data_IF_645907569799
#
_entry.id   IF_645907569799
#
_cell.length_a   1.000
_cell.length_b   1.000
_cell.length_c   1.000
_cell.angle_alpha   90.00
_cell.angle_beta   90.00
_cell.angle_gamma   90.00
#
_symmetry.space_group_name_H-M   'P 1'
#
loop_
_entity.id
_entity.type
_entity.pdbx_description
1 polymer ?
#
# COMPACT_ATOMS: atom_id res chain seq x y z
N UNK A 1 -48.43 -21.45 3.54
CA UNK A 1 -49.17 -20.70 4.50
C UNK A 1 -49.93 -19.06 4.02
N UNK A 2 -51.37 -18.98 4.28
CA UNK A 2 -52.06 -18.51 3.59
C UNK A 2 -51.55 -16.57 4.23
N UNK A 3 -51.01 -14.72 3.46
CA UNK A 3 -51.65 -13.92 4.06
C UNK A 3 -52.48 -13.46 3.29
N UNK A 4 -53.47 -12.29 3.82
CA UNK A 4 -53.81 -11.71 2.61
C UNK A 4 -53.47 -10.08 2.42
N UNK A 5 -54.15 -9.72 0.94
CA UNK A 5 -54.07 -8.68 0.44
C UNK A 5 -54.32 -7.35 1.35
N UNK A 6 -53.37 -6.01 1.20
CA UNK A 6 -53.96 -5.01 1.62
C UNK A 6 -53.27 -4.11 0.87
N UNK A 7 -53.74 -3.31 -0.44
CA UNK A 7 -53.00 -2.71 -1.65
C UNK A 7 -54.08 -1.04 -0.17
N UNK A 8 -53.39 -0.17 -0.27
CA UNK A 8 -53.37 1.31 -0.86
C UNK A 8 -52.32 2.01 -0.17
N UNK A 9 -51.48 2.58 -0.98
CA UNK A 9 -50.19 3.54 -1.13
C UNK A 9 -50.41 4.49 0.12
N UNK A 10 -48.85 5.23 0.12
CA UNK A 10 -48.26 6.25 -0.37
C UNK A 10 -47.63 5.99 -1.11
N UNK A 11 -48.09 6.45 -2.78
CA UNK A 11 -46.74 6.84 -3.77
C UNK A 11 -45.58 8.03 -3.51
N UNK A 12 -46.16 8.54 -1.99
CA UNK A 12 -45.17 10.32 -2.18
C UNK A 12 -43.79 9.53 -1.08
N UNK A 13 -43.92 8.84 -0.69
CA UNK A 13 -42.64 8.09 0.38
C UNK A 13 -41.50 7.50 -0.56
N UNK A 14 -41.60 7.01 -1.69
CA UNK A 14 -40.83 5.74 -2.27
C UNK A 14 -39.86 6.84 -3.11
N UNK A 15 -40.12 7.95 -3.57
CA UNK A 15 -39.48 8.86 -4.67
C UNK A 15 -38.69 10.02 -3.60
N UNK A 16 -39.16 10.22 -2.45
CA UNK A 16 -38.42 10.62 -1.75
C UNK A 16 -36.92 10.05 -0.88
N UNK A 17 -37.51 8.62 -0.55
CA UNK A 17 -36.27 7.79 -0.08
C UNK A 17 -35.41 7.33 -1.22
N UNK A 18 -35.77 7.37 -2.81
CA UNK A 18 -35.10 6.92 -3.65
C UNK A 18 -34.08 7.92 -4.33
N UNK A 19 -34.98 9.52 -4.10
CA UNK A 19 -33.74 10.18 -3.94
C UNK A 19 -32.86 11.03 -3.44
N UNK A 20 -32.62 10.30 -1.79
CA UNK A 20 -32.58 10.83 -0.81
C UNK A 20 -31.05 9.70 -0.58
N UNK A 21 -31.49 7.81 -0.72
CA UNK A 21 -30.61 7.06 -0.50
C UNK A 21 -29.64 7.30 -2.21
N UNK A 22 -30.17 7.90 -3.49
CA UNK A 22 -29.08 8.35 -4.70
C UNK A 22 -28.47 9.42 -4.46
N UNK A 23 -28.76 10.56 -3.52
CA UNK A 23 -27.91 11.80 -3.22
C UNK A 23 -27.20 11.19 -2.39
N UNK A 24 -27.42 10.44 -1.20
CA UNK A 24 -26.81 10.19 -0.50
C UNK A 24 -25.93 9.15 -0.52
N UNK A 25 -26.11 8.29 -1.39
CA UNK A 25 -25.01 7.00 -2.51
C UNK A 25 -24.02 8.55 -3.24
N UNK A 26 -24.80 9.59 -3.79
CA UNK A 26 -23.64 9.95 -4.49
C UNK A 26 -23.00 11.18 -3.56
N UNK A 27 -23.37 11.34 -2.49
CA UNK A 27 -22.54 12.58 -1.53
C UNK A 27 -21.42 11.63 -0.94
N UNK A 28 -22.08 10.30 -0.57
CA UNK A 28 -20.86 9.26 -0.11
C UNK A 28 -19.61 8.92 -1.15
N UNK A 29 -20.43 8.83 -2.41
CA UNK A 29 -18.95 8.78 -3.39
C UNK A 29 -17.91 9.97 -3.47
N UNK A 30 -18.99 11.12 -3.68
CA UNK A 30 -17.95 12.14 -3.86
C UNK A 30 -17.19 12.29 -2.45
N UNK A 31 -17.55 12.69 -0.79
CA UNK A 31 -16.59 12.61 -0.25
C UNK A 31 -15.83 10.95 -0.15
N UNK A 32 -15.86 10.22 -0.40
CA UNK A 32 -14.82 9.05 -0.37
C UNK A 32 -13.47 9.53 -1.94
N UNK A 33 -14.08 10.16 -3.06
CA UNK A 33 -13.47 10.71 -4.11
C UNK A 33 -12.48 11.54 -3.29
N UNK A 34 -12.86 12.59 -2.54
CA UNK A 34 -12.04 13.73 -1.94
C UNK A 34 -11.43 13.31 -0.92
N UNK A 35 -11.67 12.47 -0.43
CA UNK A 35 -10.75 11.83 0.63
C UNK A 35 -9.49 11.34 0.27
N UNK A 36 -10.16 10.20 -1.13
CA UNK A 36 -8.65 9.92 -1.81
C UNK A 36 -7.67 10.65 -2.42
N UNK A 37 -8.53 11.34 -3.06
CA UNK A 37 -7.70 12.38 -3.99
C UNK A 37 -7.08 13.35 -2.69
N UNK A 38 -7.25 13.59 -1.81
CA UNK A 38 -6.38 14.41 -0.74
C UNK A 38 -5.48 13.36 0.13
N UNK A 39 -5.63 12.42 0.59
CA UNK A 39 -4.98 11.32 1.44
C UNK A 39 -3.59 11.14 0.59
N UNK A 40 -4.10 10.35 -1.26
CA UNK A 40 -3.22 10.22 -2.14
C UNK A 40 -2.25 11.79 -2.23
N UNK A 41 -2.68 12.88 -2.55
CA UNK A 41 -1.91 13.67 -2.98
C UNK A 41 -1.38 14.09 -1.52
N UNK A 42 -1.69 13.81 -0.12
CA UNK A 42 -0.83 14.00 0.97
C UNK A 42 0.67 13.13 0.96
N UNK A 43 0.17 11.88 0.62
CA UNK A 43 1.53 10.86 0.27
C UNK A 43 2.42 11.28 -0.91
N UNK A 44 1.83 11.86 -1.82
CA UNK A 44 2.74 12.20 -2.70
C UNK A 44 3.95 13.23 -2.52
N UNK A 45 3.40 14.53 -2.05
CA UNK A 45 4.03 15.70 -1.39
C UNK A 45 4.81 14.88 -0.12
N UNK A 46 4.06 13.86 0.67
CA UNK A 46 5.27 13.80 1.86
C UNK A 46 6.14 12.91 1.04
N UNK A 47 6.25 12.21 0.18
CA UNK A 47 7.88 11.64 -0.87
C UNK A 47 8.82 12.59 -0.85
N UNK A 48 8.53 13.72 -1.14
CA UNK A 48 9.49 14.86 -1.90
C UNK A 48 9.80 15.73 -0.20
N UNK A 49 9.10 15.99 0.34
CA UNK A 49 8.61 16.70 1.42
C UNK A 49 7.90 16.53 2.15
N UNK A 50 7.77 16.12 3.24
CA UNK A 50 7.13 15.87 4.36
C UNK A 50 6.77 16.70 5.02
N UNK A 51 7.81 17.67 5.85
CA UNK A 51 7.09 18.38 6.16
C UNK A 51 6.34 19.43 5.85
N UNK A 52 6.35 20.01 4.77
CA UNK A 52 5.60 20.78 3.98
C UNK A 52 4.05 20.01 3.69
N UNK A 53 4.16 18.51 3.77
CA UNK A 53 2.57 17.36 3.79
C UNK A 53 2.20 17.64 4.89
N UNK A 54 3.06 17.89 6.23
CA UNK A 54 1.93 18.19 7.51
C UNK A 54 1.67 19.20 7.30
N UNK A 55 2.16 20.09 6.94
CA UNK A 55 1.63 22.08 6.84
C UNK A 55 0.40 21.76 6.03
N UNK A 56 0.79 21.21 4.80
CA UNK A 56 -0.95 21.55 4.17
C UNK A 56 -2.04 20.29 4.51
N UNK A 57 -1.95 19.24 5.43
CA UNK A 57 -2.58 18.10 5.17
C UNK A 57 -2.92 17.55 6.86
N UNK A 58 -2.33 18.75 7.40
CA UNK A 58 -2.48 17.98 8.85
C UNK A 58 -2.79 18.93 10.17
N UNK A 59 -3.65 18.65 11.27
CA UNK A 59 -3.90 19.42 12.41
C UNK A 59 -2.58 19.57 13.00
N UNK A 60 -2.23 20.56 13.96
CA UNK A 60 -0.94 21.16 14.94
C UNK A 60 -0.86 19.49 15.73
N UNK A 61 -1.57 19.04 16.16
CA UNK A 61 -1.98 17.76 17.05
C UNK A 61 -1.59 16.62 16.59
N UNK A 62 -1.91 16.53 15.31
CA UNK A 62 -1.62 15.44 14.48
C UNK A 62 -0.34 15.00 14.06
N UNK A 63 0.55 16.63 13.45
CA UNK A 63 1.87 16.77 13.33
C UNK A 63 2.67 16.50 14.74
N UNK A 64 2.51 16.77 15.74
CA UNK A 64 3.28 16.55 16.95
C UNK A 64 3.22 14.99 17.33
N UNK A 65 1.63 14.39 16.77
CA UNK A 65 2.03 12.67 17.03
C UNK A 65 2.50 12.25 15.56
N UNK A 66 2.48 12.85 14.95
CA UNK A 66 3.69 12.18 13.39
C UNK A 66 5.59 12.22 13.87
N UNK A 67 5.32 13.18 14.60
CA UNK A 67 6.78 13.99 15.23
C UNK A 67 7.24 12.99 15.59
N UNK A 68 6.34 12.62 16.76
CA UNK A 68 6.61 11.53 17.89
C UNK A 68 6.56 9.84 17.42
N UNK A 69 5.87 9.75 16.49
CA UNK A 69 6.31 8.67 16.34
C UNK A 69 7.40 8.15 15.57
N UNK A 70 7.64 9.71 14.49
CA UNK A 70 9.03 9.65 13.46
C UNK A 70 10.50 9.08 14.36
N UNK A 71 10.07 10.08 15.20
CA UNK A 71 11.42 9.60 16.12
C UNK A 71 11.65 8.63 16.81
N UNK A 72 10.12 7.88 17.20
CA UNK A 72 10.07 6.12 17.49
C UNK A 72 10.73 5.24 16.44
N UNK A 73 10.27 5.60 15.74
CA UNK A 73 10.46 4.80 14.04
C UNK A 73 11.64 4.67 13.39
N UNK A 74 12.22 6.22 13.63
CA UNK A 74 13.66 6.14 12.69
C UNK A 74 14.78 6.94 13.76
N UNK A 75 15.03 5.83 15.22
CA UNK A 75 15.20 6.64 16.55
C UNK A 75 17.22 7.09 16.22
N UNK A 76 17.55 6.33 14.84
CA UNK A 76 18.77 7.18 14.37
C UNK A 76 19.40 7.56 12.99
N UNK A 77 17.62 7.82 12.38
CA UNK A 77 17.88 8.64 11.20
C UNK A 77 17.01 10.07 11.09
N UNK A 78 17.02 10.69 9.97
CA UNK A 78 16.23 12.17 10.21
C UNK A 78 14.72 11.37 10.19
N UNK A 79 13.58 11.34 11.17
CA UNK A 79 12.54 11.23 10.92
C UNK A 79 11.74 11.83 9.46
N UNK A 80 11.49 13.03 8.98
CA UNK A 80 11.26 13.66 7.30
C UNK A 80 11.76 12.60 6.75
N UNK A 81 12.76 12.22 6.31
CA UNK A 81 13.14 11.34 5.49
C UNK A 81 12.53 9.78 5.72
N UNK A 82 12.76 9.46 6.79
CA UNK A 82 12.06 8.00 7.09
C UNK A 82 10.65 8.11 6.79
N UNK A 83 10.07 9.20 6.90
CA UNK A 83 8.51 9.25 6.88
C UNK A 83 8.53 9.21 5.06
N UNK A 84 9.33 10.29 4.36
CA UNK A 84 9.44 10.71 2.65
C UNK A 84 9.75 8.56 2.09
N UNK A 85 10.51 7.72 2.75
CA UNK A 85 10.81 6.40 2.68
C UNK A 85 9.53 5.60 3.15
N UNK A 86 8.97 5.83 3.70
CA UNK A 86 7.29 5.26 4.06
C UNK A 86 6.26 5.62 2.73
N UNK A 87 5.93 6.65 2.77
CA UNK A 87 5.29 6.87 1.62
C UNK A 87 5.19 6.96 0.42
N UNK A 88 6.50 6.65 0.24
CA UNK A 88 7.21 6.48 -1.18
C UNK A 88 6.44 4.92 -2.09
N UNK A 89 6.55 3.99 -1.28
CA UNK A 89 5.52 2.97 -1.98
C UNK A 89 4.71 2.39 -0.64
N UNK A 90 3.74 3.07 -0.27
CA UNK A 90 2.70 2.99 0.95
C UNK A 90 1.59 2.72 -0.07
N UNK A 91 0.27 2.13 -0.03
CA UNK A 91 -0.41 1.68 -0.51
C UNK A 91 -1.88 3.13 0.62
N UNK A 92 -2.80 3.61 -0.36
CA UNK A 92 -3.64 4.18 0.31
C UNK A 92 -5.17 3.86 0.33
N UNK A 93 -5.46 3.02 1.81
CA UNK A 93 -6.88 2.67 1.98
C UNK A 93 -7.29 3.89 2.51
N UNK A 94 -9.00 3.66 2.46
CA UNK A 94 -10.00 4.45 2.94
C UNK A 94 -11.18 3.92 3.61
N UNK A 95 -11.50 3.87 4.58
CA UNK A 95 -12.93 3.37 5.09
C UNK A 95 -13.02 5.01 6.33
N UNK A 96 -14.91 4.00 6.90
CA UNK A 96 -15.62 4.65 7.54
C UNK A 96 -15.88 6.10 6.78
N UNK A 97 -16.08 5.73 5.61
CA UNK A 97 -16.97 7.53 4.92
C UNK A 97 -18.45 7.52 4.83
N UNK A 98 -18.44 8.91 5.44
CA UNK A 98 -19.49 9.94 5.50
C UNK A 98 -19.76 10.01 7.01
N UNK A 99 -18.77 9.34 7.59
CA UNK A 99 -18.97 10.04 9.49
C UNK A 99 -17.73 11.26 9.21
N UNK A 100 -18.15 11.88 10.72
CA UNK A 100 -17.60 12.91 10.99
C UNK A 100 -16.11 12.72 11.46
N UNK A 101 -15.60 11.38 11.42
CA UNK A 101 -13.89 11.34 11.27
C UNK A 101 -13.75 10.50 10.39
N UNK A 102 -13.03 10.25 9.05
CA UNK A 102 -13.21 9.60 7.95
C UNK A 102 -11.92 8.81 8.21
N UNK A 103 -11.55 7.37 7.83
CA UNK A 103 -10.34 7.11 8.15
C UNK A 103 -9.40 6.50 6.69
N UNK A 104 -8.11 6.77 7.40
CA UNK A 104 -7.21 6.44 5.92
C UNK A 104 -5.90 5.57 6.78
N UNK A 105 -5.84 4.84 5.71
CA UNK A 105 -4.68 3.90 6.12
C UNK A 105 -3.63 4.00 4.66
N UNK A 106 -2.36 3.88 5.40
CA UNK A 106 -1.16 4.11 4.53
C UNK A 106 -0.77 2.85 4.70
N UNK A 107 -1.05 1.50 3.79
CA UNK A 107 -0.27 0.31 4.27
C UNK A 107 0.79 0.10 3.87
N UNK A 108 2.12 -0.28 4.09
CA UNK A 108 3.46 -0.15 3.53
C UNK A 108 3.35 -1.64 2.95
N UNK A 109 3.44 -1.95 1.51
CA UNK A 109 2.85 -3.49 1.21
C UNK A 109 4.09 -4.57 1.42
N UNK A 110 5.54 -3.93 1.18
CA UNK A 110 6.40 -4.64 1.55
C UNK A 110 7.03 -4.61 2.87
N UNK A 111 7.03 -3.74 4.03
CA UNK A 111 7.28 -3.94 5.25
C UNK A 111 6.01 -4.60 6.19
N UNK A 112 5.05 -4.77 5.30
CA UNK A 112 3.64 -5.50 6.19
C UNK A 112 3.44 -4.23 7.78
N UNK A 113 3.94 -3.19 7.43
CA UNK A 113 3.30 -2.10 8.15
C UNK A 113 2.36 -1.15 7.91
N UNK A 114 1.45 -0.83 8.49
CA UNK A 114 0.28 0.52 8.77
C UNK A 114 0.52 1.74 9.33
N UNK A 115 0.25 2.87 8.72
CA UNK A 115 -0.05 3.77 9.53
C UNK A 115 -1.68 4.34 9.60
N UNK A 116 -2.28 4.21 10.75
CA UNK A 116 -3.69 4.61 10.44
C UNK A 116 -3.49 6.24 10.90
N UNK A 117 -4.69 6.47 9.99
CA UNK A 117 -4.89 8.72 10.02
C UNK A 117 -6.30 8.58 10.29
N UNK A 118 -6.56 9.33 10.93
CA UNK A 118 -8.36 9.98 10.87
C UNK A 118 -8.07 11.39 10.78
N UNK A 119 -9.13 11.75 9.61
CA UNK A 119 -9.76 12.80 8.53
C UNK A 119 -10.41 13.23 8.81
N UNK A 120 -10.67 14.88 9.33
CA UNK A 120 -12.29 15.52 9.42
C UNK A 120 -12.15 16.90 8.63
N UNK A 121 -13.25 17.19 7.84
CA UNK A 121 -12.99 18.66 7.62
C UNK A 121 -13.09 19.76 8.59
N UNK A 122 -12.25 20.76 8.29
CA UNK A 122 -11.96 21.71 9.05
C UNK A 122 -12.94 23.08 8.86
N UNK A 123 -13.08 24.19 9.84
CA UNK A 123 -14.32 25.24 9.49
C UNK A 123 -14.01 25.67 8.38
N UNK A 124 -13.04 25.41 7.04
CA UNK A 124 -13.21 26.23 5.89
C UNK A 124 -13.61 25.00 5.23
N UNK A 125 -13.55 23.68 5.49
CA UNK A 125 -14.43 23.06 5.11
C UNK A 125 -13.01 21.61 3.88
N UNK A 126 -11.93 21.68 4.41
CA UNK A 126 -10.97 21.50 3.75
C UNK A 126 -10.16 20.17 5.02
N UNK A 127 -10.55 18.85 4.26
CA UNK A 127 -9.72 17.67 5.01
C UNK A 127 -8.71 17.90 5.44
N UNK A 128 -8.14 17.89 6.93
CA UNK A 128 -7.09 17.32 7.62
C UNK A 128 -7.13 16.17 8.51
N UNK A 129 -6.26 15.64 8.25
CA UNK A 129 -5.51 14.76 9.48
C UNK A 129 -5.01 15.04 11.06
N UNK A 130 -6.30 14.79 11.75
CA UNK A 130 -6.26 15.34 13.20
C UNK A 130 -5.61 14.26 14.09
N UNK A 131 -5.44 12.70 13.47
CA UNK A 131 -4.85 11.70 14.22
C UNK A 131 -4.35 10.73 13.41
N UNK A 132 -2.83 10.16 13.85
CA UNK A 132 -2.75 8.95 13.26
C UNK A 132 -1.54 8.16 14.69
N UNK A 133 -1.11 7.02 13.89
CA UNK A 133 -0.94 5.67 14.80
C UNK A 133 -0.11 4.80 13.67
N UNK A 134 0.94 4.20 14.18
CA UNK A 134 1.67 3.34 13.92
C UNK A 134 0.74 1.69 14.24
N UNK A 135 0.27 0.53 13.32
CA UNK A 135 -0.11 -0.50 13.51
C UNK A 135 1.12 -1.46 12.92
N UNK A 136 0.77 -2.53 12.92
CA UNK A 136 1.26 -4.24 12.28
C UNK A 136 0.50 -4.70 11.61
N UNK A 137 0.86 -5.16 10.72
CA UNK A 137 -0.48 -5.95 9.66
C UNK A 137 -0.92 -7.05 10.52
N UNK A 138 -0.03 -8.13 11.12
CA UNK A 138 -0.23 -9.21 11.61
C UNK A 138 -1.55 -8.69 12.95
N UNK A 139 -1.60 -7.87 13.60
CA UNK A 139 -2.66 -7.43 14.40
C UNK A 139 -4.43 -7.67 13.74
N UNK A 140 -4.05 -6.84 12.68
CA UNK A 140 -4.86 -7.12 11.52
C UNK A 140 -5.83 -8.47 11.57
N UNK A 141 -4.62 -9.73 11.88
CA UNK A 141 -5.12 -10.86 11.38
C UNK A 141 -5.14 -11.84 12.95
N UNK A 142 -5.56 -10.59 14.19
CA UNK A 142 -5.44 -11.09 15.18
C UNK A 142 -4.29 -12.20 15.95
N UNK A 143 -2.81 -11.78 15.24
CA UNK A 143 -2.16 -12.53 15.99
C UNK A 143 -1.67 -11.93 17.19
N UNK A 144 -1.38 -12.94 18.17
CA UNK A 144 -0.57 -12.29 19.44
C UNK A 144 0.97 -11.94 19.35
N UNK A 145 1.37 -11.02 20.19
CA UNK A 145 2.91 -10.95 20.57
C UNK A 145 3.31 -12.31 20.74
N UNK A 146 5.11 -12.77 20.45
CA UNK A 146 5.67 -11.57 19.48
C UNK A 146 5.23 -12.04 17.94
N UNK A 147 5.24 -10.65 17.40
CA UNK A 147 4.62 -11.13 15.71
C UNK A 147 5.81 -11.40 15.21
N UNK A 148 5.53 -12.01 14.31
CA UNK A 148 6.56 -12.95 13.03
C UNK A 148 7.15 -12.14 12.62
N UNK A 149 8.54 -12.34 12.59
CA UNK A 149 9.81 -11.82 11.37
C UNK A 149 9.64 -12.15 10.53
N UNK A 150 9.04 -13.40 10.02
CA UNK A 150 8.97 -13.69 8.64
C UNK A 150 7.68 -12.78 7.92
N UNK A 151 7.84 -12.21 6.62
CA UNK A 151 6.74 -11.67 5.87
C UNK A 151 5.71 -12.31 6.05
N UNK A 152 4.01 -12.05 6.27
CA UNK A 152 3.79 -13.19 6.09
C UNK A 152 3.08 -13.84 4.10
N UNK A 153 3.44 -12.58 3.66
CA UNK A 153 3.58 -12.91 2.23
C UNK A 153 4.00 -13.98 1.64
N UNK A 154 5.55 -13.51 2.20
CA UNK A 154 6.60 -14.82 1.93
C UNK A 154 6.64 -15.95 2.62
N UNK A 155 5.41 -16.29 3.18
CA UNK A 155 5.05 -17.80 4.21
C UNK A 155 3.79 -18.11 3.19
N UNK A 156 3.56 -17.64 2.29
CA UNK A 156 2.27 -17.65 1.77
C UNK A 156 2.34 -19.99 0.78
N UNK A 157 3.57 -19.58 0.55
CA UNK A 157 3.99 -20.68 -0.82
C UNK A 157 3.82 -20.43 -1.88
N UNK A 158 3.63 -19.09 -2.36
CA UNK A 158 3.25 -18.67 -3.77
C UNK A 158 4.57 -17.98 -4.39
N UNK A 159 4.65 -17.82 -5.72
CA UNK A 159 5.15 -16.93 -6.30
C UNK A 159 5.60 -15.59 -5.74
N UNK A 160 6.47 -15.40 -5.41
CA UNK A 160 6.79 -13.70 -5.04
C UNK A 160 5.85 -12.37 -4.94
N UNK A 161 5.46 -12.03 -6.04
CA UNK A 161 4.81 -10.68 -6.65
C UNK A 161 3.16 -11.54 -6.42
N UNK A 162 3.00 -12.60 -6.87
CA UNK A 162 1.86 -12.90 -6.23
C UNK A 162 1.66 -13.21 -4.77
N UNK A 163 2.01 -13.72 -4.20
CA UNK A 163 2.29 -13.73 -2.83
C UNK A 163 1.82 -12.07 -1.85
N UNK A 164 2.81 -11.26 -2.20
CA UNK A 164 2.61 -9.73 -1.67
C UNK A 164 1.29 -9.56 -2.27
N UNK A 165 0.92 -9.71 -3.45
CA UNK A 165 -0.22 -8.79 -4.48
C UNK A 165 -1.90 -9.81 -3.28
N UNK A 166 -1.64 -10.73 -3.23
CA UNK A 166 -2.79 -11.88 -2.31
C UNK A 166 -2.75 -10.87 -1.41
N UNK A 167 -2.10 -11.04 -0.31
CA UNK A 167 -1.80 -10.96 0.89
C UNK A 167 -1.99 -8.77 0.92
N UNK A 168 -1.87 -8.39 0.24
CA UNK A 168 -2.40 -6.88 0.48
C UNK A 168 -4.05 -7.09 -0.29
N UNK A 169 -4.18 -7.76 -1.15
CA UNK A 169 -5.97 -7.89 -1.33
C UNK A 169 -6.54 -8.26 0.10
N UNK A 170 -6.44 -9.28 0.51
CA UNK A 170 -6.34 -9.27 1.86
C UNK A 170 -6.92 -8.47 3.20
N UNK A 171 -5.64 -8.21 3.53
CA UNK A 171 -5.42 -6.60 3.90
C UNK A 171 -6.14 -6.06 3.54
N UNK A 172 -6.16 -4.82 2.39
CA UNK A 172 -7.22 -4.34 2.05
C UNK A 172 -8.42 -4.34 2.61
N UNK A 173 -9.51 -5.64 2.36
CA UNK A 173 -10.85 -6.51 2.36
C UNK A 173 -10.81 -6.03 3.53
N UNK A 174 -9.76 -6.87 4.48
CA UNK A 174 -9.95 -6.73 5.66
C UNK A 174 -10.26 -5.65 7.02
N UNK A 175 -9.01 -4.73 6.21
CA UNK A 175 -9.00 -3.13 6.88
C UNK A 175 -10.43 -2.33 6.36
N UNK A 176 -11.24 -2.76 5.20
CA UNK A 176 -12.53 -2.48 4.93
C UNK A 176 -13.37 -2.55 5.82
N UNK A 177 -13.56 -3.59 6.57
CA UNK A 177 -13.89 -4.42 7.57
C UNK A 177 -13.77 -3.96 8.67
N UNK A 178 -12.50 -4.15 9.29
CA UNK A 178 -12.20 -3.76 10.96
C UNK A 178 -12.47 -2.53 10.77
N UNK A 179 -12.42 -1.35 10.06
CA UNK A 179 -12.34 -0.11 10.24
C UNK A 179 -13.84 0.71 9.99
N UNK A 180 -14.99 -0.28 9.26
CA UNK A 180 -15.97 0.76 9.14
C UNK A 180 -16.83 1.17 10.24
N UNK A 181 -16.51 0.20 11.11
CA UNK A 181 -17.12 1.33 12.30
C UNK A 181 -16.16 2.00 13.75
N UNK A 182 -14.80 1.82 13.10
CA UNK A 182 -13.79 2.40 14.02
C UNK A 182 -14.18 4.15 15.05
N UNK A 183 -13.90 4.55 15.96
CA UNK A 183 -14.29 5.24 16.29
C UNK A 183 -12.45 5.99 17.09
N UNK A 184 -13.20 7.35 17.30
CA UNK A 184 -11.49 8.07 17.68
C UNK A 184 -11.59 7.79 19.22
N UNK A 185 -12.25 7.38 19.91
CA UNK A 185 -12.21 6.66 21.43
C UNK A 185 -11.62 4.91 21.35
N UNK A 186 -11.87 4.32 19.96
CA UNK A 186 -11.41 3.16 20.18
C UNK A 186 -10.14 2.96 20.16
N UNK A 187 -9.08 4.04 18.97
CA UNK A 187 -8.15 4.23 19.39
C UNK A 187 -7.26 4.54 20.09
N UNK A 188 -8.49 5.88 21.38
CA UNK A 188 -7.50 6.30 22.25
C UNK A 188 -7.40 5.58 23.50
N UNK A 189 -8.94 5.14 23.15
CA UNK A 189 -8.86 3.20 24.26
C UNK A 189 -7.76 2.41 24.07
N UNK A 190 -7.20 2.34 22.95
CA UNK A 190 -5.74 1.28 22.91
C UNK A 190 -4.94 1.87 24.25
N UNK A 191 -4.51 0.57 25.21
CA UNK A 191 -3.51 0.45 26.35
C UNK A 191 -2.23 1.44 25.67
N UNK A 192 -1.62 2.49 26.13
CA UNK A 192 -0.27 3.41 25.95
C UNK A 192 0.81 2.41 25.67
N UNK A 193 0.80 0.99 26.70
CA UNK A 193 2.17 0.06 26.44
C UNK A 193 1.63 -0.76 24.90
N UNK A 194 0.61 -0.98 24.78
CA UNK A 194 0.31 -1.79 23.51
C UNK A 194 0.59 -1.19 22.26
N UNK A 195 -0.12 0.13 22.55
CA UNK A 195 0.88 1.44 21.36
C UNK A 195 1.98 1.63 21.08
N UNK A 196 2.88 1.85 22.22
CA UNK A 196 3.95 1.77 22.33
C UNK A 196 4.60 0.45 21.89
N UNK A 197 4.26 -0.29 21.80
CA UNK A 197 4.87 -2.21 21.51
C UNK A 197 4.12 -2.36 20.18
N UNK A 198 3.53 -1.48 19.48
CA UNK A 198 3.22 -1.44 17.97
C UNK A 198 4.09 -0.90 17.07
N UNK A 199 4.21 0.43 17.87
CA UNK A 199 5.17 1.43 16.85
C UNK A 199 6.35 0.87 16.99
N UNK A 200 7.03 0.31 18.18
CA UNK A 200 8.16 -0.64 18.07
C UNK A 200 8.42 -2.03 16.97
N UNK A 201 7.16 -2.76 17.13
CA UNK A 201 7.31 -3.34 16.05
C UNK A 201 6.78 -3.13 14.85
N UNK A 202 6.29 -2.41 14.43
CA UNK A 202 6.35 -1.50 13.09
C UNK A 202 7.85 -0.88 12.74
N UNK A 203 8.03 -0.35 13.41
CA UNK A 203 9.99 0.24 13.38
C UNK A 203 10.86 -1.21 13.14
N UNK A 204 10.84 -2.06 13.93
CA UNK A 204 11.64 -3.09 13.63
C UNK A 204 10.92 -3.74 12.03
N UNK A 205 9.98 -4.01 11.70
CA UNK A 205 9.84 -4.74 11.07
C UNK A 205 9.99 -4.34 9.48
N UNK A 206 9.59 -2.59 9.61
CA UNK A 206 10.42 -1.63 8.98
C UNK A 206 11.89 -2.04 8.29
N UNK A 207 12.76 -1.87 9.37
CA UNK A 207 14.04 -1.59 9.47
C UNK A 207 14.29 -3.03 9.20
N UNK A 208 13.81 -4.09 9.51
CA UNK A 208 14.61 -5.14 8.60
C UNK A 208 13.76 -5.35 7.53
N UNK A 209 13.42 -4.79 6.84
CA UNK A 209 12.81 -4.65 5.12
C UNK A 209 13.61 -3.56 4.57
N UNK A 210 14.33 -2.50 5.15
CA UNK A 210 15.40 -2.21 4.53
C UNK A 210 16.84 -2.62 4.67
N UNK A 211 17.20 -3.50 5.64
CA UNK A 211 17.75 -4.45 5.79
C UNK A 211 18.10 -6.01 4.61
N UNK A 212 16.99 -6.19 4.23
CA UNK A 212 16.83 -7.37 3.45
C UNK A 212 17.05 -6.04 2.09
N UNK A 213 17.47 -5.49 1.48
CA UNK A 213 17.28 -4.75 0.39
C UNK A 213 19.15 -4.37 0.24
N UNK A 214 19.77 -4.45 1.51
CA UNK A 214 20.83 -3.73 1.41
C UNK A 214 21.72 -4.67 0.57
N UNK A 215 21.81 -5.99 -0.11
CA UNK A 215 22.54 -6.69 -1.36
C UNK A 215 22.57 -5.99 -2.00
N UNK A 216 21.06 -5.33 -2.56
CA UNK A 216 20.90 -5.13 -3.58
C UNK A 216 21.58 -3.64 -4.48
N UNK A 217 21.14 -2.72 -2.71
CA UNK A 217 21.45 -1.52 -3.13
C UNK A 217 23.13 -1.44 -2.92
N UNK A 218 24.08 -2.16 -2.05
CA UNK A 218 25.32 -1.93 -2.22
C UNK A 218 26.22 -2.79 -2.92
N UNK A 219 25.41 -4.05 -3.71
CA UNK A 219 25.64 -4.61 -4.80
C UNK A 219 26.86 -5.65 -4.15
N UNK A 220 26.62 -6.43 -2.71
CA UNK A 220 27.22 -6.50 -1.95
C UNK A 220 28.11 -8.37 -2.03
N UNK A 221 26.77 -8.54 -2.81
CA UNK A 221 27.10 -10.41 -3.03
C UNK A 221 26.90 -10.54 -4.74
N UNK A 222 27.61 -11.53 -4.99
CA UNK A 222 27.66 -11.49 -6.92
C UNK A 222 26.47 -11.83 -7.33
N UNK A 223 25.18 -12.51 -6.72
CA UNK A 223 23.78 -12.35 -7.40
C UNK A 223 23.16 -10.68 -7.14
N UNK A 224 23.03 -10.42 -6.58
CA UNK A 224 22.66 -9.39 -5.95
C UNK A 224 23.31 -7.95 -6.95
N UNK A 225 24.55 -8.51 -7.24
CA UNK A 225 25.00 -7.21 -8.10
C UNK A 225 24.49 -7.48 -9.63
N UNK A 226 24.74 -9.29 -9.83
CA UNK A 226 24.10 -9.45 -11.39
C UNK A 226 22.46 -9.26 -11.33
N UNK A 227 21.50 -8.98 -10.60
CA UNK A 227 19.80 -8.84 -10.69
C UNK A 227 19.85 -7.35 -11.12
N UNK A 228 21.02 -6.31 -10.32
CA UNK A 228 20.91 -5.12 -10.15
C UNK A 228 20.97 -4.63 -11.61
N UNK A 229 22.51 -5.43 -12.09
CA UNK A 229 22.62 -4.92 -13.52
C UNK A 229 22.28 -5.23 -14.40
N UNK A 230 21.52 -6.56 -14.77
CA UNK A 230 20.23 -6.68 -15.22
C UNK A 230 18.83 -5.74 -15.41
N UNK A 231 18.78 -5.17 -14.31
CA UNK A 231 17.72 -4.02 -14.37
C UNK A 231 18.41 -2.82 -14.95
N UNK A 232 19.64 -2.42 -14.79
CA UNK A 232 20.08 -1.52 -15.28
C UNK A 232 20.04 -1.32 -16.50
N UNK A 233 20.61 -2.32 -17.16
CA UNK A 233 20.81 -2.68 -18.61
C UNK A 233 19.12 -2.83 -18.98
N UNK A 234 18.08 -3.57 -18.57
CA UNK A 234 17.02 -3.53 -19.49
C UNK A 234 16.26 -2.14 -19.06
N UNK A 235 16.74 -1.34 -18.33
CA UNK A 235 16.43 0.01 -17.85
C UNK A 235 16.95 1.08 -19.00
N UNK A 236 18.25 1.02 -19.84
CA UNK A 236 18.64 1.33 -20.65
C UNK A 236 18.24 1.30 -21.91
N UNK A 237 17.88 0.03 -21.96
CA UNK A 237 17.66 -0.85 -23.30
C UNK A 237 16.10 0.06 -23.71
N UNK A 238 15.25 -0.12 -22.91
CA UNK A 238 13.81 0.69 -22.81
C UNK A 238 14.33 2.01 -23.52
N UNK A 239 14.60 2.92 -22.72
CA UNK A 239 15.00 4.14 -22.85
C UNK A 239 15.69 4.24 -24.37
N UNK A 240 16.72 3.39 -25.09
CA UNK A 240 17.45 3.40 -25.88
C UNK A 240 16.48 3.48 -27.31
N UNK A 241 15.15 3.46 -27.32
CA UNK A 241 14.14 3.18 -28.18
C UNK A 241 14.03 1.60 -28.49
N UNK A 242 13.31 1.14 -27.84
CA UNK A 242 11.78 0.31 -27.93
C UNK A 242 11.26 -0.57 -29.04
N UNK A 243 12.16 -0.82 -30.30
CA UNK A 243 11.83 -1.35 -31.58
C UNK A 243 12.57 -3.28 -31.41
N UNK A 244 12.00 -4.05 -31.27
CA UNK A 244 12.69 -5.35 -31.52
C UNK A 244 12.92 -5.99 -30.11
N UNK A 245 12.30 -6.26 -29.11
CA UNK A 245 12.42 -7.58 -28.36
C UNK A 245 12.30 -8.46 -29.06
N UNK A 246 13.01 -9.28 -29.93
CA UNK A 246 13.31 -10.60 -30.22
C UNK A 246 13.28 -11.32 -29.13
N UNK A 247 12.08 -12.42 -28.76
CA UNK A 247 12.62 -13.48 -27.78
C UNK A 247 11.52 -13.99 -27.03
N UNK A 248 11.76 -14.49 -25.82
CA UNK A 248 10.98 -14.67 -24.65
C UNK A 248 9.93 -13.53 -24.33
N UNK A 249 10.65 -12.60 -24.00
CA UNK A 249 9.65 -11.55 -23.23
C UNK A 249 8.91 -10.32 -23.85
N UNK A 250 9.25 -10.62 -25.36
CA UNK A 250 8.75 -9.70 -26.08
C UNK A 250 6.96 -8.96 -26.01
N UNK A 251 6.49 -9.50 -25.14
CA UNK A 251 5.01 -9.25 -24.66
C UNK A 251 4.90 -8.42 -23.29
N UNK A 252 5.77 -8.66 -22.86
CA UNK A 252 5.93 -7.43 -21.31
C UNK A 252 6.76 -6.67 -21.90
N UNK A 253 7.98 -7.05 -22.57
CA UNK A 253 8.79 -5.78 -22.67
C UNK A 253 7.42 -4.82 -23.91
N UNK A 254 6.73 -4.84 -24.90
CA UNK A 254 6.08 -4.33 -24.99
C UNK A 254 5.01 -3.32 -24.33
N UNK A 255 4.75 -4.04 -22.97
CA UNK A 255 3.80 -3.55 -21.83
C UNK A 255 4.44 -2.70 -21.25
N UNK A 256 5.88 -3.09 -21.15
CA UNK A 256 6.86 -2.07 -20.20
C UNK A 256 7.40 -1.08 -21.33
N UNK A 257 7.20 -0.81 -22.57
CA UNK A 257 7.39 0.26 -23.41
C UNK A 257 6.40 1.09 -23.39
N UNK A 258 5.40 0.24 -23.10
CA UNK A 258 3.55 1.87 -22.61
C UNK A 258 4.17 2.70 -21.86
N UNK A 259 4.69 2.37 -20.65
CA UNK A 259 5.22 3.20 -19.67
C UNK A 259 5.94 4.77 -19.97
N UNK A 260 5.18 5.71 -19.36
CA UNK A 260 5.77 6.97 -19.61
C UNK A 260 7.32 7.21 -18.63
N UNK A 261 7.98 8.08 -19.59
CA UNK A 261 9.18 8.06 -18.90
C UNK A 261 9.65 8.36 -17.72
N UNK A 262 8.85 8.99 -16.96
CA UNK A 262 8.55 9.35 -15.85
C UNK A 262 8.10 8.23 -14.50
N UNK A 263 7.37 7.19 -15.45
CA UNK A 263 6.45 6.25 -13.99
C UNK A 263 7.75 4.96 -14.74
N UNK A 264 8.67 4.81 -15.73
CA UNK A 264 9.58 4.32 -15.89
C UNK A 264 10.66 4.09 -14.98
N UNK A 265 11.10 5.73 -14.57
CA UNK A 265 12.25 6.17 -14.11
C UNK A 265 12.29 6.10 -12.37
N UNK A 266 10.47 6.18 -11.85
CA UNK A 266 10.36 6.08 -10.68
C UNK A 266 10.07 4.54 -9.76
N UNK A 267 10.84 3.86 -10.68
CA UNK A 267 10.51 2.17 -10.08
C UNK A 267 11.97 2.68 -8.82
N UNK A 268 11.60 1.60 -7.94
CA UNK A 268 13.00 1.52 -7.11
C UNK A 268 12.93 0.41 -6.29
N UNK A 269 13.91 -0.66 -6.02
CA UNK A 269 14.00 -2.06 -5.47
C UNK A 269 12.86 -1.74 -4.28
N UNK A 270 12.19 -2.80 -3.76
CA UNK A 270 11.44 -2.77 -2.58
C UNK A 270 11.09 -4.30 -2.19
N UNK A 271 12.09 -5.75 -3.11
CA UNK A 271 11.88 -6.99 -1.99
C UNK A 271 13.14 -7.48 -3.13
N UNK A 272 14.29 -8.15 -2.18
CA UNK A 272 15.00 -9.21 -3.15
C UNK A 272 15.00 -10.17 -1.84
N UNK A 273 15.25 -11.52 -2.79
CA UNK A 273 15.06 -12.61 -2.33
C UNK A 273 16.15 -13.49 -3.37
N UNK A 274 17.35 -14.18 -2.97
CA UNK A 274 18.12 -15.04 -3.44
C UNK A 274 17.99 -16.62 -3.04
N UNK A 275 18.08 -17.66 -3.95
CA UNK A 275 18.39 -18.71 -3.73
C UNK A 275 19.19 -19.90 -3.72
N UNK A 276 19.75 -20.69 -3.84
CA UNK A 276 20.77 -21.76 -4.88
C UNK A 276 20.66 -21.05 -6.23
N UNK A 277 19.38 -21.65 -6.92
CA UNK A 277 19.04 -21.40 -8.49
C UNK A 277 18.62 -20.16 -8.94
N UNK A 278 18.00 -19.39 -8.29
CA UNK A 278 17.37 -17.82 -8.91
C UNK A 278 17.30 -16.81 -7.99
N UNK A 279 17.90 -15.85 -8.49
CA UNK A 279 17.63 -14.39 -7.56
C UNK A 279 16.06 -14.05 -8.07
N UNK A 280 15.53 -13.32 -7.31
CA UNK A 280 13.47 -12.54 -7.44
C UNK A 280 14.50 -11.20 -6.89
N UNK A 281 13.90 -9.90 -7.99
CA UNK A 281 14.72 -8.53 -7.65
C UNK A 281 12.65 -7.79 -7.81
N UNK A 282 12.28 -7.25 -6.78
CA UNK A 282 10.79 -6.45 -7.36
C UNK A 282 11.35 -4.93 -7.13
N UNK A 283 10.75 -4.27 -7.89
CA UNK A 283 10.48 -2.80 -8.07
C UNK A 283 9.37 -2.18 -8.12
N UNK A 284 8.94 -1.29 -7.05
CA UNK A 284 7.59 -0.09 -7.14
C UNK A 284 7.94 1.00 -7.51
N UNK A 285 6.73 1.79 -8.02
CA UNK A 285 6.76 2.95 -8.62
C UNK A 285 6.68 3.70 -7.76
N UNK A 286 7.31 5.10 -7.38
CA UNK A 286 7.36 5.59 -6.32
C UNK A 286 6.31 6.78 -6.90
N UNK A 287 6.09 7.22 -7.66
CA UNK A 287 4.90 7.59 -8.65
C UNK A 287 3.70 6.96 -8.40
N UNK A 288 3.45 5.70 -8.92
CA UNK A 288 1.90 4.89 -8.75
C UNK A 288 2.49 3.97 -7.69
N UNK A 289 2.21 3.67 -6.46
CA UNK A 289 2.35 2.62 -5.34
C UNK A 289 1.42 1.38 -5.91
N UNK A 290 0.61 1.70 -6.92
CA UNK A 290 -0.28 0.40 -7.33
C UNK A 290 0.81 -1.07 -8.03
N UNK A 291 1.38 0.32 -8.89
CA UNK A 291 2.82 -0.78 -9.89
C UNK A 291 4.07 -1.31 -9.38
N UNK A 292 3.79 -2.42 -9.80
CA UNK A 292 5.72 -3.08 -9.08
C UNK A 292 5.89 -3.72 -10.47
N UNK A 293 6.87 -3.83 -10.49
CA UNK A 293 7.79 -4.96 -11.56
C UNK A 293 8.40 -6.23 -11.15
N UNK A 294 7.96 -7.34 -11.34
CA UNK A 294 8.90 -8.60 -10.69
C UNK A 294 10.08 -9.13 -12.01
N UNK A 295 11.13 -9.64 -11.68
CA UNK A 295 12.72 -9.95 -12.58
C UNK A 295 12.97 -10.88 -11.43
N UNK A 296 12.54 -11.83 -12.27
CA UNK A 296 13.49 -13.70 -11.80
C UNK A 296 14.35 -13.82 -12.68
N UNK A 297 15.64 -14.11 -12.30
CA UNK A 297 16.91 -14.58 -12.95
C UNK A 297 17.42 -15.72 -12.41
N UNK A 298 17.29 -16.94 -13.31
CA UNK A 298 18.31 -18.01 -13.27
C UNK A 298 19.61 -17.83 -12.64
N UNK A 299 20.30 -18.87 -11.63
CA UNK A 299 21.43 -18.87 -11.82
C UNK A 299 22.22 -19.93 -13.06
N UNK A 300 23.41 -19.47 -13.64
CA UNK A 300 23.75 -20.40 -14.38
C UNK A 300 25.00 -20.37 -15.15
N UNK A 301 25.77 -21.02 -14.89
CA UNK A 301 26.81 -21.30 -15.32
C UNK A 301 27.92 -20.18 -16.37
N UNK A 302 27.01 -20.03 -17.48
CA UNK A 302 26.90 -18.82 -18.54
C UNK A 302 26.56 -17.94 -18.54
N UNK A 303 26.45 -17.27 -17.20
CA UNK A 303 26.04 -16.13 -16.68
C UNK A 303 24.26 -15.75 -16.60
N UNK A 304 24.19 -14.48 -16.18
CA UNK A 304 22.63 -14.49 -15.59
C UNK A 304 21.76 -14.59 -16.85
N UNK A 305 20.20 -15.07 -16.59
CA UNK A 305 19.53 -15.73 -17.36
C UNK A 305 18.18 -15.00 -16.96
N UNK A 306 17.48 -14.10 -17.58
CA UNK A 306 16.41 -13.90 -17.00
C UNK A 306 15.21 -14.91 -17.63
N UNK A 307 14.42 -14.77 -16.61
CA UNK A 307 13.46 -16.51 -16.02
C UNK A 307 12.15 -15.82 -16.44
N UNK A 308 11.97 -14.79 -15.71
CA UNK A 308 10.67 -14.16 -16.09
C UNK A 308 10.56 -12.71 -15.87
N UNK A 309 10.02 -11.77 -16.32
CA UNK A 309 9.67 -10.43 -16.18
C UNK A 309 7.88 -10.04 -15.99
N UNK A 310 7.40 -9.45 -15.17
CA UNK A 310 6.26 -9.32 -15.07
C UNK A 310 5.92 -7.68 -14.52
N UNK A 311 4.79 -7.41 -15.19
CA UNK A 311 4.62 -6.03 -14.36
C UNK A 311 2.72 -6.20 -13.31
N UNK A 312 2.90 -6.17 -12.56
CA UNK A 312 1.52 -6.19 -11.69
C UNK A 312 1.13 -4.82 -11.20
N UNK A 313 -0.36 -5.25 -10.62
CA UNK A 313 -1.01 -3.78 -10.06
C UNK A 313 -1.52 -4.82 -8.85
N UNK A 314 -1.64 -3.70 -8.08
CA UNK A 314 -2.21 -4.13 -6.70
C UNK A 314 -4.11 -4.31 -6.59
N UNK A 315 -4.16 -3.21 -7.26
CA UNK A 315 -5.50 -3.09 -7.70
C UNK A 315 -6.33 -4.44 -8.43
N UNK A 316 -5.27 -4.85 -9.44
CA UNK A 316 -5.78 -6.25 -10.13
C UNK A 316 -5.81 -7.35 -9.12
N UNK A 317 -4.92 -7.57 -7.98
CA UNK A 317 -5.27 -8.65 -6.83
C UNK A 317 -6.13 -8.48 -6.17
N UNK A 318 -6.97 -7.10 -5.82
CA UNK A 318 -7.80 -6.85 -5.15
C UNK A 318 -8.92 -7.35 -5.97
N UNK A 319 -8.97 -7.24 -7.38
CA UNK A 319 -10.52 -7.73 -8.09
C UNK A 319 -10.20 -8.94 -8.00
N UNK A 320 -8.94 -9.87 -8.39
CA UNK A 320 -8.94 -11.06 -8.39
C UNK A 320 -9.52 -11.86 -7.31
N UNK A 321 -8.77 -11.12 -5.85
CA UNK A 321 -9.50 -11.75 -4.70
C UNK A 321 -11.07 -11.41 -4.09
N UNK A 322 -11.79 -10.33 -4.69
CA UNK A 322 -12.96 -10.46 -4.59
C UNK A 322 -13.81 -11.13 -5.30
N UNK A 323 -13.64 -11.95 -6.52
CA UNK A 323 -13.81 -12.56 -7.23
C UNK A 323 -13.68 -13.88 -7.31
N UNK A 324 -12.36 -14.39 -6.15
CA UNK A 324 -12.49 -15.33 -5.78
C UNK A 324 -13.65 -15.65 -4.19
N UNK A 325 -13.17 -14.58 -3.97
CA UNK A 325 -14.14 -14.76 -2.11
C UNK A 325 -15.81 -14.53 -2.83
N UNK A 326 -16.50 -14.42 -3.83
CA UNK A 326 -17.60 -14.05 -4.16
C UNK A 326 -18.05 -15.26 -4.80
N UNK A 327 -17.30 -16.18 -5.23
CA UNK A 327 -17.46 -17.43 -5.40
C UNK A 327 -18.00 -18.56 -4.64
N UNK A 328 -17.67 -18.07 -3.41
CA UNK A 328 -17.72 -18.90 -1.83
C UNK A 328 -19.03 -18.74 -1.44
N UNK A 329 -19.80 -18.00 -1.66
CA UNK A 329 -21.35 -17.45 -1.03
C UNK A 329 -22.25 -18.21 -2.26
#
# INVERSE_FOLDING_TARGET
>A
MKFPRCILRPVFVSLFITLAAHAHAKSLHEDARNLRITAETFRSVAVENFVEALEYYSTPSANLKLVDLGNDMWPVTDPAMGWSLYFSTALVNISNIGSDKQTVTFAHPWSETLLLTLWQEDAQGDLRMTDATMLINSLLYGEDPPYPTVRMWQALDLYGPVGVGMYNAGLTTGIESLFEDLTQEDIAGLDADLLDGLTFGASKQFMEYQADLLPVLRASDGNAAQVRNLWNDLSRDVAANKAQFDGRFSEQMNTLTLLEDRLWNSFIPVAYQSTDNSSLLMLASIENPDLFIAMQQDHSPNGPVLNQLDLFSFNSFYDLFLTIEGDEE
#
